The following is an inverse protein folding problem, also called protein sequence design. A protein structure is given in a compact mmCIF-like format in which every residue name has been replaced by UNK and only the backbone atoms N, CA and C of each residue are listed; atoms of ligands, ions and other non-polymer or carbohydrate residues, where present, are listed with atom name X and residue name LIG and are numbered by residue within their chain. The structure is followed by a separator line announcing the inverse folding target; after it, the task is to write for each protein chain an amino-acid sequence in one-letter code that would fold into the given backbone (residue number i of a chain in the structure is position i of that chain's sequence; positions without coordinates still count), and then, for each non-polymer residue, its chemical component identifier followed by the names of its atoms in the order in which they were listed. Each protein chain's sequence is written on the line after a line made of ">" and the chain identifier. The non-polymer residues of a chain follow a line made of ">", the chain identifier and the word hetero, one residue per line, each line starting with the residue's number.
data_IF_172727403402
#
_entry.id   IF_172727403402
#
_cell.length_a   1.000
_cell.length_b   1.000
_cell.length_c   1.000
_cell.angle_alpha   90.00
_cell.angle_beta   90.00
_cell.angle_gamma   90.00
#
_symmetry.space_group_name_H-M   'P 1'
#
loop_
_entity.id
_entity.type
_entity.pdbx_description
1 polymer ?
2 branched ?
3 non-polymer ?
4 non-polymer ?
5 non-polymer ?
6 non-polymer ?
7 non-polymer ?
8 water ?
#
# COMPACT_ATOMS: atom_id res chain seq x y z
N UNK A 1 -19.44 -8.92 -6.32
CA UNK A 1 -20.12 -7.63 -6.28
C UNK A 1 -20.18 -7.12 -4.85
N UNK A 2 -19.42 -6.06 -4.55
CA UNK A 2 -19.28 -5.53 -3.19
C UNK A 2 -19.57 -4.04 -3.16
N UNK A 3 -20.37 -3.61 -2.18
CA UNK A 3 -20.81 -2.22 -2.02
C UNK A 3 -20.39 -1.71 -0.64
N UNK A 4 -20.28 -0.39 -0.51
CA UNK A 4 -19.55 0.26 0.58
C UNK A 4 -20.39 1.35 1.23
N UNK A 5 -19.96 1.85 2.39
CA UNK A 5 -20.65 3.02 2.99
C UNK A 5 -20.68 4.23 2.06
N UNK A 6 -21.77 5.00 2.15
CA UNK A 6 -21.90 6.23 1.38
C UNK A 6 -21.01 7.34 1.91
N UNK A 7 -20.73 7.34 3.21
CA UNK A 7 -20.01 8.42 3.85
C UNK A 7 -19.31 7.87 5.07
N UNK A 8 -18.26 8.58 5.52
CA UNK A 8 -17.44 8.06 6.62
C UNK A 8 -18.29 7.98 7.88
N UNK A 9 -18.13 6.86 8.60
CA UNK A 9 -18.95 6.54 9.75
C UNK A 9 -18.24 6.74 11.09
N UNK A 10 -16.91 6.91 11.08
CA UNK A 10 -16.11 7.02 12.31
C UNK A 10 -15.13 8.17 12.22
N UNK A 11 -15.63 9.34 11.77
CA UNK A 11 -14.78 10.52 11.60
C UNK A 11 -13.97 10.80 12.87
N UNK A 12 -14.63 10.87 14.02
CA UNK A 12 -13.94 11.25 15.25
C UNK A 12 -12.82 10.26 15.58
N UNK A 13 -13.12 8.97 15.54
CA UNK A 13 -12.11 7.97 15.90
C UNK A 13 -10.93 8.00 14.93
N UNK A 14 -11.22 8.05 13.62
CA UNK A 14 -10.14 8.10 12.63
C UNK A 14 -9.34 9.40 12.77
N UNK A 15 -10.01 10.53 13.00
CA UNK A 15 -9.26 11.78 13.12
C UNK A 15 -8.27 11.71 14.28
N UNK A 16 -8.71 11.17 15.41
CA UNK A 16 -7.80 10.99 16.54
C UNK A 16 -6.65 10.04 16.18
N UNK A 17 -6.93 8.94 15.49
CA UNK A 17 -5.87 8.03 15.06
C UNK A 17 -4.88 8.72 14.13
N UNK A 18 -5.39 9.60 13.25
CA UNK A 18 -4.54 10.32 12.30
C UNK A 18 -3.49 11.15 13.05
N UNK A 19 -3.84 11.68 14.21
CA UNK A 19 -2.88 12.45 14.99
C UNK A 19 -1.73 11.60 15.52
N UNK A 20 -1.86 10.27 15.55
CA UNK A 20 -0.79 9.37 15.97
C UNK A 20 0.23 9.11 14.87
N UNK A 21 -0.03 9.55 13.64
CA UNK A 21 0.89 9.31 12.53
C UNK A 21 2.15 10.14 12.73
N UNK A 22 3.29 9.46 12.72
CA UNK A 22 4.60 10.10 12.94
C UNK A 22 5.30 10.21 11.60
N UNK A 23 5.33 11.44 11.06
CA UNK A 23 5.97 11.69 9.78
C UNK A 23 7.43 11.26 9.75
N UNK A 24 8.08 11.16 10.91
CA UNK A 24 9.49 10.80 10.92
C UNK A 24 9.71 9.32 10.63
N UNK A 25 8.68 8.48 10.83
CA UNK A 25 8.84 7.05 10.62
C UNK A 25 8.96 6.67 9.15
N UNK A 26 8.50 7.55 8.25
CA UNK A 26 8.64 7.29 6.82
C UNK A 26 10.13 7.25 6.42
N UNK A 27 10.88 8.31 6.71
CA UNK A 27 12.26 8.33 6.25
C UNK A 27 13.14 7.36 7.05
N UNK A 28 12.86 7.21 8.35
CA UNK A 28 13.59 6.23 9.17
C UNK A 28 13.65 4.86 8.52
N UNK A 29 12.49 4.34 8.05
CA UNK A 29 12.45 3.04 7.40
C UNK A 29 12.89 3.14 5.94
N UNK A 30 12.52 4.23 5.25
CA UNK A 30 12.83 4.38 3.83
C UNK A 30 14.33 4.50 3.59
N UNK A 31 15.06 5.17 4.49
CA UNK A 31 16.50 5.34 4.29
C UNK A 31 17.25 4.01 4.20
N UNK A 32 17.19 3.11 5.21
CA UNK A 32 17.85 1.79 5.04
C UNK A 32 17.24 0.90 3.97
N UNK A 33 15.92 1.00 3.74
CA UNK A 33 15.30 0.21 2.68
C UNK A 33 15.92 0.54 1.32
N UNK A 34 16.13 1.83 1.05
CA UNK A 34 16.74 2.26 -0.22
C UNK A 34 18.24 2.08 -0.27
N UNK A 35 18.87 1.63 0.82
CA UNK A 35 20.31 1.43 0.82
C UNK A 35 20.72 0.09 0.24
N UNK A 36 19.82 -0.89 0.21
CA UNK A 36 20.11 -2.11 -0.54
C UNK A 36 20.41 -1.72 -1.97
N UNK A 37 21.50 -2.29 -2.52
CA UNK A 37 21.95 -1.86 -3.84
C UNK A 37 20.79 -1.83 -4.83
N UNK A 38 20.03 -2.93 -4.89
CA UNK A 38 18.69 -2.96 -5.46
C UNK A 38 17.90 -3.97 -4.64
N UNK A 39 16.59 -4.04 -4.87
CA UNK A 39 15.74 -5.08 -4.29
C UNK A 39 15.13 -5.91 -5.40
N UNK A 40 15.97 -6.25 -6.38
CA UNK A 40 15.55 -7.10 -7.48
C UNK A 40 15.03 -8.42 -6.96
N UNK A 41 13.86 -8.82 -7.47
CA UNK A 41 13.16 -9.99 -6.93
C UNK A 41 13.87 -11.30 -7.24
N UNK A 42 14.59 -11.37 -8.35
CA UNK A 42 15.35 -12.56 -8.75
C UNK A 42 16.67 -12.69 -8.00
N UNK A 43 17.02 -11.69 -7.20
CA UNK A 43 18.36 -11.48 -6.68
C UNK A 43 18.40 -11.72 -5.17
N UNK A 44 19.58 -12.10 -4.68
CA UNK A 44 19.75 -12.27 -3.24
C UNK A 44 19.58 -10.94 -2.50
N UNK A 45 19.83 -9.83 -3.18
CA UNK A 45 19.51 -8.51 -2.65
C UNK A 45 18.04 -8.42 -2.26
N UNK A 46 17.14 -8.87 -3.16
CA UNK A 46 15.72 -8.79 -2.87
C UNK A 46 15.28 -9.75 -1.78
N UNK A 47 15.94 -10.90 -1.68
CA UNK A 47 15.74 -11.80 -0.56
C UNK A 47 16.08 -11.13 0.75
N UNK A 48 17.27 -10.51 0.84
CA UNK A 48 17.72 -9.87 2.07
C UNK A 48 16.83 -8.69 2.46
N UNK A 49 16.47 -7.85 1.49
CA UNK A 49 15.58 -6.73 1.79
C UNK A 49 14.20 -7.18 2.24
N UNK A 50 13.71 -8.30 1.69
CA UNK A 50 12.42 -8.82 2.14
C UNK A 50 12.49 -9.26 3.60
N UNK A 51 13.59 -9.92 3.98
CA UNK A 51 13.77 -10.37 5.35
C UNK A 51 13.90 -9.19 6.30
N UNK A 52 14.68 -8.19 5.91
CA UNK A 52 14.80 -6.96 6.69
C UNK A 52 13.43 -6.33 6.91
N UNK A 53 12.66 -6.20 5.83
CA UNK A 53 11.32 -5.62 5.96
C UNK A 53 10.46 -6.45 6.90
N UNK A 54 10.58 -7.79 6.82
CA UNK A 54 9.77 -8.64 7.69
C UNK A 54 10.09 -8.40 9.15
N UNK A 55 11.39 -8.21 9.46
CA UNK A 55 11.79 -7.86 10.81
C UNK A 55 11.17 -6.56 11.28
N UNK A 56 11.11 -5.54 10.41
CA UNK A 56 10.57 -4.26 10.81
C UNK A 56 9.08 -4.35 11.10
N UNK A 57 8.37 -5.15 10.30
CA UNK A 57 6.97 -5.42 10.59
C UNK A 57 6.83 -6.13 11.93
N UNK A 58 7.67 -7.14 12.16
CA UNK A 58 7.58 -7.88 13.41
C UNK A 58 7.76 -6.97 14.62
N UNK A 59 8.73 -6.03 14.56
CA UNK A 59 8.94 -5.09 15.67
C UNK A 59 7.71 -4.25 15.93
N UNK A 60 7.03 -3.80 14.88
CA UNK A 60 5.77 -3.09 15.09
C UNK A 60 4.75 -4.01 15.75
N UNK A 61 4.71 -5.28 15.35
CA UNK A 61 3.77 -6.21 15.95
C UNK A 61 4.11 -6.47 17.42
N UNK A 62 5.36 -6.87 17.69
CA UNK A 62 5.78 -7.16 19.06
C UNK A 62 5.54 -5.98 19.98
N UNK A 63 5.78 -4.77 19.48
CA UNK A 63 5.62 -3.56 20.27
C UNK A 63 4.16 -3.15 20.49
N UNK A 64 3.21 -3.77 19.77
CA UNK A 64 1.83 -3.29 19.73
C UNK A 64 0.95 -3.79 20.87
N UNK A 65 1.26 -4.96 21.44
CA UNK A 65 0.33 -5.63 22.34
C UNK A 65 -0.85 -6.31 21.67
N UNK A 66 -0.79 -6.55 20.36
CA UNK A 66 -1.89 -7.14 19.62
C UNK A 66 -1.58 -8.64 19.50
N UNK A 67 -2.20 -9.44 20.38
CA UNK A 67 -1.79 -10.84 20.55
C UNK A 67 -2.00 -11.66 19.29
N UNK A 68 -3.06 -11.39 18.53
CA UNK A 68 -3.38 -12.20 17.38
C UNK A 68 -2.76 -11.80 16.06
N UNK A 69 -2.05 -10.67 16.00
CA UNK A 69 -1.50 -10.18 14.75
C UNK A 69 -0.22 -10.92 14.41
N UNK A 70 -0.08 -11.28 13.13
CA UNK A 70 1.03 -12.06 12.61
C UNK A 70 1.57 -11.41 11.35
N UNK A 71 2.81 -11.80 11.01
CA UNK A 71 3.41 -11.52 9.71
C UNK A 71 4.06 -12.83 9.23
N UNK A 72 3.85 -13.19 7.98
CA UNK A 72 4.39 -14.43 7.42
C UNK A 72 4.93 -14.18 6.02
N UNK A 73 6.00 -14.87 5.64
CA UNK A 73 6.44 -14.83 4.25
C UNK A 73 5.56 -15.69 3.36
N UNK A 74 5.55 -15.36 2.08
CA UNK A 74 4.80 -16.10 1.07
C UNK A 74 5.83 -16.44 -0.01
N UNK A 75 6.31 -17.69 0.02
CA UNK A 75 7.37 -18.11 -0.89
C UNK A 75 6.91 -18.01 -2.34
N UNK A 76 7.87 -17.70 -3.23
CA UNK A 76 7.67 -17.71 -4.67
C UNK A 76 8.76 -18.58 -5.29
N UNK A 77 8.74 -18.70 -6.62
CA UNK A 77 9.79 -19.46 -7.31
C UNK A 77 11.09 -18.67 -7.43
N UNK A 78 11.10 -17.39 -7.08
CA UNK A 78 12.30 -16.57 -7.03
C UNK A 78 12.66 -16.31 -5.57
N UNK A 79 13.89 -15.83 -5.28
CA UNK A 79 14.33 -15.71 -3.87
C UNK A 79 13.53 -14.73 -3.02
N UNK A 80 13.01 -13.65 -3.57
CA UNK A 80 12.33 -12.64 -2.77
C UNK A 80 10.91 -13.09 -2.45
N UNK A 81 10.61 -13.18 -1.15
CA UNK A 81 9.30 -13.60 -0.70
C UNK A 81 8.42 -12.37 -0.46
N UNK A 82 7.13 -12.54 -0.71
CA UNK A 82 6.18 -11.52 -0.32
C UNK A 82 5.93 -11.61 1.18
N UNK A 83 5.23 -10.62 1.73
CA UNK A 83 4.92 -10.62 3.15
C UNK A 83 3.49 -10.19 3.36
N UNK A 84 2.80 -10.95 4.20
CA UNK A 84 1.41 -10.71 4.55
C UNK A 84 1.34 -10.55 6.06
N UNK A 85 0.78 -9.45 6.51
CA UNK A 85 0.55 -9.19 7.93
C UNK A 85 -0.95 -9.22 8.17
N UNK A 86 -1.39 -9.98 9.15
CA UNK A 86 -2.82 -10.19 9.35
C UNK A 86 -3.25 -9.58 10.67
N UNK A 87 -4.33 -8.81 10.62
CA UNK A 87 -5.04 -8.32 11.80
C UNK A 87 -6.37 -9.04 11.82
N UNK A 88 -6.49 -10.17 12.51
CA UNK A 88 -7.74 -10.93 12.45
C UNK A 88 -8.85 -10.20 13.19
N UNK A 89 -10.03 -10.20 12.57
CA UNK A 89 -11.18 -9.58 13.19
C UNK A 89 -12.25 -10.59 13.47
N UNK A 90 -13.47 -10.11 13.78
CA UNK A 90 -14.58 -11.00 14.11
C UNK A 90 -14.96 -11.88 12.93
N UNK A 91 -15.07 -11.29 11.74
CA UNK A 91 -15.42 -12.03 10.53
C UNK A 91 -14.19 -12.31 9.68
N UNK A 92 -14.40 -13.07 8.61
CA UNK A 92 -13.38 -13.34 7.62
C UNK A 92 -13.47 -12.43 6.40
N UNK A 93 -14.39 -11.49 6.38
CA UNK A 93 -14.35 -10.45 5.36
C UNK A 93 -13.04 -9.69 5.51
N UNK A 94 -12.24 -9.68 4.45
CA UNK A 94 -10.87 -9.23 4.54
C UNK A 94 -10.69 -7.94 3.75
N UNK A 95 -10.00 -6.98 4.38
CA UNK A 95 -9.59 -5.73 3.74
C UNK A 95 -8.08 -5.80 3.51
N UNK A 96 -7.65 -5.65 2.26
CA UNK A 96 -6.23 -5.73 1.91
C UNK A 96 -5.69 -4.34 1.58
N UNK A 97 -4.52 -4.03 2.13
CA UNK A 97 -3.73 -2.83 1.82
C UNK A 97 -2.42 -3.28 1.20
N UNK A 98 -2.12 -2.83 -0.01
CA UNK A 98 -0.97 -3.32 -0.77
C UNK A 98 0.06 -2.27 -1.10
N UNK A 99 1.33 -2.71 -1.15
CA UNK A 99 2.47 -2.04 -1.76
C UNK A 99 3.40 -3.12 -2.25
N UNK A 100 4.31 -2.77 -3.16
CA UNK A 100 5.27 -3.75 -3.60
C UNK A 100 6.65 -3.38 -3.08
N UNK A 101 7.40 -4.39 -2.66
CA UNK A 101 8.64 -4.20 -1.94
C UNK A 101 9.88 -4.37 -2.81
N UNK A 102 9.73 -4.82 -4.06
CA UNK A 102 10.89 -4.92 -4.93
C UNK A 102 11.14 -3.62 -5.68
N UNK A 103 12.29 -3.57 -6.34
CA UNK A 103 12.70 -2.42 -7.13
C UNK A 103 13.57 -2.94 -8.28
N UNK A 104 13.72 -2.12 -9.32
CA UNK A 104 14.45 -2.56 -10.48
C UNK A 104 15.15 -1.37 -11.12
N UNK A 105 16.29 -1.65 -11.73
CA UNK A 105 16.97 -0.74 -12.63
C UNK A 105 16.80 -1.36 -14.01
N UNK A 106 15.95 -0.74 -14.84
CA UNK A 106 15.52 -1.45 -16.05
C UNK A 106 16.68 -1.66 -17.02
N UNK A 107 17.71 -0.83 -16.94
CA UNK A 107 18.85 -0.95 -17.85
C UNK A 107 19.80 -2.06 -17.43
N UNK A 108 19.93 -2.31 -16.12
CA UNK A 108 20.77 -3.40 -15.60
C UNK A 108 20.04 -4.06 -14.44
N UNK A 109 19.07 -4.94 -14.73
CA UNK A 109 18.18 -5.42 -13.66
C UNK A 109 18.88 -6.19 -12.56
N UNK A 110 19.76 -7.11 -12.92
CA UNK A 110 20.39 -7.97 -11.93
C UNK A 110 21.27 -7.16 -10.98
N UNK A 111 22.08 -6.25 -11.54
CA UNK A 111 23.17 -5.63 -10.79
C UNK A 111 23.06 -4.12 -10.66
N UNK A 112 22.16 -3.46 -11.38
CA UNK A 112 22.09 -2.01 -11.35
C UNK A 112 21.57 -1.48 -10.04
N UNK A 113 22.05 -0.30 -9.68
CA UNK A 113 21.56 0.39 -8.50
C UNK A 113 20.11 0.79 -8.71
N UNK A 114 19.26 0.46 -7.74
CA UNK A 114 17.85 0.86 -7.79
C UNK A 114 17.41 1.15 -6.38
N UNK A 115 17.53 2.40 -5.93
CA UNK A 115 17.11 2.71 -4.56
C UNK A 115 15.63 2.52 -4.36
N UNK A 116 14.84 2.66 -5.42
CA UNK A 116 13.40 2.42 -5.34
C UNK A 116 12.71 3.22 -4.26
N UNK A 117 13.14 4.48 -4.09
CA UNK A 117 12.62 5.31 -3.01
C UNK A 117 11.13 5.57 -3.20
N UNK A 118 10.73 6.02 -4.39
CA UNK A 118 9.33 6.29 -4.70
C UNK A 118 8.59 5.06 -5.19
N UNK A 119 9.20 4.30 -6.09
CA UNK A 119 8.67 3.06 -6.65
C UNK A 119 9.42 1.84 -6.10
N UNK A 120 8.91 1.21 -5.03
CA UNK A 120 7.73 1.65 -4.31
C UNK A 120 8.05 1.64 -2.80
N UNK A 121 9.23 2.15 -2.46
CA UNK A 121 9.53 2.32 -1.04
C UNK A 121 8.57 3.27 -0.36
N UNK A 122 8.02 4.24 -1.11
CA UNK A 122 7.14 5.22 -0.51
C UNK A 122 5.85 4.58 -0.07
N UNK A 123 5.30 3.69 -0.90
CA UNK A 123 4.10 2.94 -0.53
C UNK A 123 4.35 1.95 0.59
N UNK A 124 5.56 1.41 0.69
CA UNK A 124 5.85 0.45 1.75
C UNK A 124 5.85 1.14 3.11
N UNK A 125 6.60 2.25 3.24
CA UNK A 125 6.60 2.99 4.49
C UNK A 125 5.25 3.69 4.73
N UNK A 126 4.47 3.96 3.67
CA UNK A 126 3.13 4.52 3.87
C UNK A 126 2.23 3.53 4.60
N UNK A 127 2.15 2.29 4.10
CA UNK A 127 1.22 1.36 4.70
C UNK A 127 1.81 0.72 5.95
N UNK A 128 3.14 0.65 6.06
CA UNK A 128 3.76 0.18 7.29
C UNK A 128 3.43 1.10 8.45
N UNK A 129 3.42 2.41 8.21
CA UNK A 129 3.11 3.36 9.27
C UNK A 129 1.62 3.38 9.60
N UNK A 130 0.75 3.23 8.58
CA UNK A 130 -0.68 3.14 8.86
C UNK A 130 -1.02 1.86 9.63
N UNK A 131 -0.34 0.76 9.31
CA UNK A 131 -0.41 -0.48 10.08
C UNK A 131 -0.07 -0.27 11.55
N UNK A 132 1.04 0.43 11.84
CA UNK A 132 1.45 0.68 13.22
C UNK A 132 0.39 1.45 13.99
N UNK A 133 -0.14 2.51 13.37
CA UNK A 133 -1.11 3.37 14.07
C UNK A 133 -2.42 2.64 14.24
N UNK A 134 -2.74 1.75 13.30
CA UNK A 134 -3.98 0.99 13.37
C UNK A 134 -4.02 0.13 14.62
N UNK A 135 -2.88 -0.46 14.99
CA UNK A 135 -2.79 -1.33 16.15
C UNK A 135 -2.78 -0.55 17.45
N UNK A 136 -2.75 0.78 17.41
CA UNK A 136 -2.88 1.51 18.66
C UNK A 136 -4.33 1.65 19.07
N UNK A 137 -5.27 1.21 18.23
CA UNK A 137 -6.68 1.18 18.59
C UNK A 137 -6.97 -0.10 19.36
N UNK A 138 -7.71 0.03 20.48
CA UNK A 138 -7.88 -1.10 21.40
C UNK A 138 -8.66 -2.25 20.75
N UNK A 139 -9.77 -1.93 20.06
CA UNK A 139 -10.59 -2.98 19.47
C UNK A 139 -9.89 -3.65 18.30
N UNK A 140 -9.13 -2.88 17.50
CA UNK A 140 -8.38 -3.48 16.41
C UNK A 140 -7.33 -4.44 16.96
N UNK A 141 -6.50 -3.97 17.90
CA UNK A 141 -5.48 -4.82 18.50
C UNK A 141 -6.08 -6.01 19.26
N UNK A 142 -7.33 -5.91 19.69
CA UNK A 142 -8.01 -7.00 20.38
C UNK A 142 -8.67 -8.01 19.45
N UNK A 143 -8.71 -7.77 18.13
CA UNK A 143 -9.40 -8.69 17.26
C UNK A 143 -10.91 -8.59 17.31
N UNK A 144 -11.42 -7.43 17.72
CA UNK A 144 -12.84 -7.15 17.79
C UNK A 144 -13.34 -6.24 16.67
N UNK A 145 -12.50 -5.88 15.73
CA UNK A 145 -13.02 -5.23 14.53
C UNK A 145 -13.95 -6.21 13.83
N UNK A 146 -15.04 -5.73 13.25
CA UNK A 146 -15.95 -6.63 12.51
C UNK A 146 -15.25 -7.46 11.44
N UNK A 147 -14.20 -6.93 10.80
CA UNK A 147 -13.60 -7.57 9.65
C UNK A 147 -12.10 -7.71 9.86
N UNK A 148 -11.52 -8.65 9.13
CA UNK A 148 -10.09 -8.89 9.08
C UNK A 148 -9.40 -7.90 8.13
N UNK A 149 -8.22 -7.44 8.52
CA UNK A 149 -7.41 -6.54 7.71
C UNK A 149 -6.07 -7.20 7.46
N UNK A 150 -5.62 -7.17 6.21
CA UNK A 150 -4.29 -7.67 5.88
C UNK A 150 -3.49 -6.59 5.15
N UNK A 151 -2.20 -6.50 5.46
CA UNK A 151 -1.26 -5.64 4.76
C UNK A 151 -0.33 -6.54 3.94
N UNK A 152 -0.27 -6.31 2.63
CA UNK A 152 0.53 -7.13 1.74
C UNK A 152 1.70 -6.31 1.19
N UNK A 153 2.87 -6.91 1.17
CA UNK A 153 4.09 -6.31 0.63
C UNK A 153 4.56 -7.25 -0.45
N UNK A 154 4.28 -6.90 -1.71
CA UNK A 154 4.38 -7.85 -2.82
C UNK A 154 5.82 -7.88 -3.35
N UNK A 155 6.42 -9.08 -3.34
CA UNK A 155 7.63 -9.36 -4.09
C UNK A 155 7.35 -9.39 -5.60
N UNK A 156 8.41 -9.15 -6.38
CA UNK A 156 8.37 -9.43 -7.82
C UNK A 156 7.42 -8.61 -8.67
N UNK A 157 6.87 -7.50 -8.16
CA UNK A 157 5.98 -6.67 -8.98
C UNK A 157 6.65 -6.22 -10.28
N UNK A 158 7.95 -5.90 -10.24
CA UNK A 158 8.67 -5.41 -11.40
C UNK A 158 8.97 -6.51 -12.42
N UNK A 159 8.72 -7.76 -12.06
CA UNK A 159 8.73 -8.82 -13.04
C UNK A 159 7.38 -9.09 -13.68
N UNK A 160 6.36 -8.30 -13.39
CA UNK A 160 5.04 -8.53 -13.94
C UNK A 160 3.98 -8.96 -12.95
N UNK A 161 3.92 -8.25 -11.81
CA UNK A 161 2.95 -8.52 -10.75
C UNK A 161 3.05 -9.96 -10.25
N UNK A 162 4.28 -10.48 -10.18
CA UNK A 162 4.49 -11.91 -9.93
C UNK A 162 4.02 -12.34 -8.55
N UNK A 163 4.34 -11.55 -7.51
CA UNK A 163 3.97 -11.96 -6.17
C UNK A 163 2.48 -11.86 -5.90
N UNK A 164 1.87 -10.74 -6.27
CA UNK A 164 0.43 -10.58 -6.06
C UNK A 164 -0.36 -11.55 -6.91
N UNK A 165 0.16 -11.85 -8.10
CA UNK A 165 -0.42 -12.92 -8.93
C UNK A 165 -0.53 -14.21 -8.14
N UNK A 166 0.59 -14.65 -7.54
CA UNK A 166 0.60 -15.87 -6.72
C UNK A 166 -0.43 -15.78 -5.61
N UNK A 167 -0.46 -14.66 -4.89
CA UNK A 167 -1.22 -14.53 -3.66
C UNK A 167 -2.72 -14.56 -3.96
N UNK A 168 -3.17 -13.74 -4.89
CA UNK A 168 -4.59 -13.63 -5.16
C UNK A 168 -5.12 -14.85 -5.91
N UNK A 169 -4.30 -15.45 -6.78
CA UNK A 169 -4.72 -16.73 -7.35
C UNK A 169 -4.95 -17.76 -6.26
N UNK A 170 -4.08 -17.78 -5.26
CA UNK A 170 -4.25 -18.73 -4.17
C UNK A 170 -5.40 -18.33 -3.26
N UNK A 171 -5.61 -17.03 -3.05
CA UNK A 171 -6.77 -16.60 -2.28
C UNK A 171 -8.05 -17.04 -2.97
N UNK A 172 -8.11 -16.83 -4.29
CA UNK A 172 -9.26 -17.25 -5.08
C UNK A 172 -9.53 -18.75 -4.92
N UNK A 173 -8.48 -19.57 -5.06
CA UNK A 173 -8.65 -21.02 -4.92
C UNK A 173 -9.16 -21.41 -3.54
N UNK A 174 -8.62 -20.80 -2.49
CA UNK A 174 -9.01 -21.15 -1.13
C UNK A 174 -10.17 -20.29 -0.61
N UNK A 175 -10.91 -19.63 -1.51
CA UNK A 175 -12.19 -18.99 -1.20
C UNK A 175 -12.06 -17.87 -0.16
N UNK A 176 -10.92 -17.17 -0.18
CA UNK A 176 -10.72 -16.04 0.71
C UNK A 176 -11.63 -14.88 0.29
N UNK A 177 -12.23 -14.23 1.29
CA UNK A 177 -13.31 -13.28 1.04
C UNK A 177 -12.74 -11.87 1.11
N UNK A 178 -12.10 -11.45 0.02
CA UNK A 178 -11.47 -10.13 -0.06
C UNK A 178 -12.54 -9.15 -0.53
N UNK A 179 -13.04 -8.35 0.40
CA UNK A 179 -14.10 -7.38 0.12
C UNK A 179 -13.58 -6.05 -0.42
N UNK A 180 -12.27 -5.78 -0.34
CA UNK A 180 -11.69 -4.50 -0.74
C UNK A 180 -10.16 -4.57 -0.74
N UNK A 181 -9.52 -4.14 -1.82
CA UNK A 181 -8.06 -4.08 -1.87
C UNK A 181 -7.63 -2.69 -2.33
N UNK A 182 -6.70 -2.08 -1.61
CA UNK A 182 -6.13 -0.79 -1.98
C UNK A 182 -4.65 -0.96 -2.25
N UNK A 183 -4.21 -0.66 -3.46
CA UNK A 183 -2.81 -0.68 -3.83
C UNK A 183 -2.27 0.74 -3.73
N UNK A 184 -1.05 0.85 -3.21
CA UNK A 184 -0.36 2.12 -3.18
C UNK A 184 1.05 1.91 -3.70
N UNK A 185 1.39 2.67 -4.74
CA UNK A 185 2.56 2.45 -5.57
C UNK A 185 2.98 3.83 -6.05
N UNK A 186 4.10 4.33 -5.52
CA UNK A 186 4.53 5.72 -5.69
C UNK A 186 3.58 6.70 -4.98
N UNK A 187 3.99 7.21 -3.82
CA UNK A 187 3.17 8.11 -3.03
C UNK A 187 3.92 9.39 -2.68
N UNK A 188 5.12 9.57 -3.18
CA UNK A 188 5.96 10.63 -2.66
C UNK A 188 6.33 11.77 -3.58
N UNK A 189 6.15 11.63 -4.88
CA UNK A 189 6.74 12.57 -5.83
C UNK A 189 5.68 13.60 -6.22
N UNK A 190 5.90 14.84 -5.83
CA UNK A 190 4.97 15.91 -6.15
C UNK A 190 5.62 17.02 -6.96
N UNK A 191 6.91 16.92 -7.24
CA UNK A 191 7.55 18.02 -7.95
C UNK A 191 7.03 18.14 -9.38
N UNK A 192 6.58 17.05 -10.00
CA UNK A 192 5.93 17.16 -11.30
C UNK A 192 4.65 17.96 -11.22
N UNK A 193 3.88 17.75 -10.15
CA UNK A 193 2.63 18.46 -9.96
C UNK A 193 2.87 19.95 -9.75
N UNK A 194 3.68 20.29 -8.76
CA UNK A 194 3.84 21.69 -8.34
C UNK A 194 4.68 22.51 -9.30
N UNK A 195 5.59 21.89 -10.06
CA UNK A 195 6.39 22.64 -11.03
C UNK A 195 5.53 23.22 -12.15
N UNK A 196 4.45 22.53 -12.51
CA UNK A 196 3.46 22.97 -13.47
C UNK A 196 2.41 23.92 -12.85
N UNK A 197 2.58 24.33 -11.60
CA UNK A 197 1.58 25.12 -10.92
C UNK A 197 0.30 24.39 -10.56
N UNK A 198 0.24 23.08 -10.71
CA UNK A 198 -0.96 22.37 -10.32
C UNK A 198 -0.99 22.17 -8.81
N UNK A 199 -2.18 22.15 -8.21
CA UNK A 199 -2.27 21.87 -6.77
C UNK A 199 -1.93 20.40 -6.49
N UNK A 200 -1.04 20.20 -5.51
CA UNK A 200 -0.72 18.85 -5.05
C UNK A 200 -2.00 18.13 -4.64
N UNK A 201 -2.06 16.84 -4.98
CA UNK A 201 -3.31 16.08 -4.88
C UNK A 201 -3.00 14.59 -4.84
N UNK A 202 -4.06 13.82 -4.59
CA UNK A 202 -4.04 12.36 -4.57
C UNK A 202 -4.57 11.88 -5.93
N UNK A 203 -3.71 11.21 -6.69
CA UNK A 203 -4.18 10.59 -7.92
C UNK A 203 -5.02 9.35 -7.63
N UNK A 204 -6.09 9.20 -8.38
CA UNK A 204 -7.05 8.10 -8.26
C UNK A 204 -7.12 7.42 -9.62
N UNK A 205 -6.57 6.22 -9.73
CA UNK A 205 -6.53 5.51 -11.00
C UNK A 205 -7.89 4.83 -11.22
N UNK A 206 -8.44 5.00 -12.43
CA UNK A 206 -9.81 4.62 -12.72
C UNK A 206 -9.95 3.42 -13.64
N UNK A 207 -8.86 2.86 -14.17
CA UNK A 207 -8.95 1.61 -14.93
C UNK A 207 -8.33 0.45 -14.14
N UNK A 208 -8.81 -0.75 -14.45
CA UNK A 208 -8.41 -2.01 -13.79
C UNK A 208 -8.80 -2.04 -12.32
N UNK A 209 -9.80 -1.25 -11.94
CA UNK A 209 -10.22 -1.11 -10.56
C UNK A 209 -11.72 -1.39 -10.49
N UNK A 210 -12.25 -1.33 -9.28
CA UNK A 210 -13.68 -1.48 -9.02
C UNK A 210 -14.30 -0.09 -8.87
N UNK A 211 -15.44 0.15 -9.54
CA UNK A 211 -16.01 1.50 -9.54
C UNK A 211 -16.52 1.89 -8.16
N UNK A 212 -17.25 0.99 -7.50
CA UNK A 212 -17.80 1.29 -6.19
C UNK A 212 -16.70 1.58 -5.18
N UNK A 213 -15.62 0.78 -5.21
CA UNK A 213 -14.52 0.96 -4.27
C UNK A 213 -13.79 2.28 -4.54
N UNK A 214 -13.57 2.60 -5.81
CA UNK A 214 -12.95 3.86 -6.18
C UNK A 214 -13.80 5.04 -5.70
N UNK A 215 -15.12 4.91 -5.80
CA UNK A 215 -16.02 5.92 -5.26
C UNK A 215 -15.83 6.10 -3.77
N UNK A 216 -15.82 4.98 -3.03
CA UNK A 216 -15.54 5.01 -1.60
C UNK A 216 -14.15 5.57 -1.31
N UNK A 217 -13.17 5.22 -2.14
CA UNK A 217 -11.82 5.74 -1.95
C UNK A 217 -11.80 7.26 -2.00
N UNK A 218 -12.54 7.86 -2.94
CA UNK A 218 -12.62 9.32 -3.00
C UNK A 218 -13.28 9.88 -1.75
N UNK A 219 -14.37 9.26 -1.31
CA UNK A 219 -14.99 9.59 -0.02
C UNK A 219 -13.95 9.61 1.10
N UNK A 220 -13.03 8.64 1.09
CA UNK A 220 -12.02 8.57 2.13
C UNK A 220 -11.03 9.72 1.99
N UNK A 221 -10.67 10.10 0.77
CA UNK A 221 -9.70 11.17 0.58
C UNK A 221 -10.30 12.52 0.93
N UNK A 222 -11.61 12.69 0.73
CA UNK A 222 -12.25 13.96 1.07
C UNK A 222 -12.40 14.14 2.57
N UNK A 223 -12.62 13.06 3.31
CA UNK A 223 -12.80 13.17 4.75
C UNK A 223 -11.49 13.28 5.50
N UNK A 224 -10.44 12.62 5.00
CA UNK A 224 -9.26 12.37 5.81
C UNK A 224 -7.98 12.97 5.28
N UNK A 225 -7.92 13.29 4.00
CA UNK A 225 -6.80 14.03 3.44
C UNK A 225 -7.16 15.50 3.36
N UNK A 226 -6.12 16.35 3.46
CA UNK A 226 -6.30 17.78 3.30
C UNK A 226 -5.83 18.27 1.93
N UNK A 227 -5.80 17.39 0.93
CA UNK A 227 -5.57 17.76 -0.47
C UNK A 227 -6.63 17.10 -1.34
N UNK A 228 -6.87 17.62 -2.56
CA UNK A 228 -7.90 17.07 -3.44
C UNK A 228 -7.49 15.78 -4.16
N UNK A 229 -8.44 15.22 -4.90
CA UNK A 229 -8.22 14.07 -5.76
C UNK A 229 -8.18 14.51 -7.21
N UNK A 230 -7.51 13.70 -8.03
CA UNK A 230 -7.49 13.86 -9.47
C UNK A 230 -7.62 12.47 -10.07
N UNK A 231 -8.47 12.33 -11.08
CA UNK A 231 -8.70 11.04 -11.73
C UNK A 231 -7.73 10.85 -12.88
N UNK A 232 -7.12 9.67 -12.94
CA UNK A 232 -6.18 9.32 -13.98
C UNK A 232 -6.41 7.89 -14.42
N UNK A 233 -6.07 7.62 -15.66
CA UNK A 233 -5.88 6.25 -16.14
C UNK A 233 -4.40 6.07 -16.38
N UNK A 234 -3.98 4.81 -16.43
CA UNK A 234 -2.63 4.52 -16.86
C UNK A 234 -2.58 3.66 -18.10
N UNK A 235 -3.65 2.95 -18.43
CA UNK A 235 -3.80 2.31 -19.71
C UNK A 235 -3.21 0.93 -19.82
N UNK A 236 -2.88 0.28 -18.70
CA UNK A 236 -2.38 -1.08 -18.70
C UNK A 236 -2.50 -1.65 -17.27
N UNK A 237 -1.99 -2.87 -17.08
CA UNK A 237 -1.92 -3.48 -15.76
C UNK A 237 -0.87 -2.85 -14.87
N UNK A 238 -1.14 -1.58 -14.53
CA UNK A 238 -0.37 -0.68 -13.69
C UNK A 238 0.45 -1.33 -12.57
N UNK A 239 -0.23 -1.99 -11.64
CA UNK A 239 0.36 -2.46 -10.40
C UNK A 239 -0.45 -3.64 -9.89
N UNK A 240 -0.22 -4.00 -8.62
CA UNK A 240 -0.71 -5.27 -8.09
C UNK A 240 -2.22 -5.31 -7.91
N UNK A 241 -2.89 -4.16 -7.90
CA UNK A 241 -4.35 -4.16 -7.88
C UNK A 241 -4.91 -4.88 -9.09
N UNK A 242 -4.12 -4.97 -10.15
CA UNK A 242 -4.56 -5.67 -11.35
C UNK A 242 -4.60 -7.17 -11.11
N UNK A 243 -3.74 -7.68 -10.23
CA UNK A 243 -3.80 -9.09 -9.83
C UNK A 243 -5.07 -9.38 -9.02
N UNK A 244 -5.48 -8.42 -8.18
CA UNK A 244 -6.70 -8.62 -7.41
C UNK A 244 -7.92 -8.57 -8.34
N UNK A 245 -7.97 -7.55 -9.20
CA UNK A 245 -9.05 -7.45 -10.18
C UNK A 245 -9.13 -8.70 -11.04
N UNK A 246 -7.98 -9.29 -11.37
CA UNK A 246 -7.96 -10.47 -12.23
C UNK A 246 -8.67 -11.65 -11.59
N UNK A 247 -8.71 -11.71 -10.26
CA UNK A 247 -9.40 -12.79 -9.58
C UNK A 247 -10.75 -12.36 -9.01
N UNK A 248 -11.34 -11.30 -9.58
CA UNK A 248 -12.65 -10.83 -9.21
C UNK A 248 -12.72 -10.07 -7.91
N UNK A 249 -11.58 -9.64 -7.37
CA UNK A 249 -11.68 -8.92 -6.11
C UNK A 249 -11.80 -7.43 -6.36
N UNK A 250 -12.61 -6.71 -5.58
CA UNK A 250 -12.71 -5.25 -5.76
C UNK A 250 -11.43 -4.56 -5.30
N UNK A 251 -10.83 -3.78 -6.19
CA UNK A 251 -9.56 -3.12 -5.91
C UNK A 251 -9.62 -1.66 -6.31
N UNK A 252 -8.71 -0.88 -5.73
CA UNK A 252 -8.54 0.52 -6.06
C UNK A 252 -7.04 0.83 -5.98
N UNK A 253 -6.71 2.05 -6.39
CA UNK A 253 -5.33 2.46 -6.54
C UNK A 253 -5.26 3.97 -6.34
N UNK A 254 -4.56 4.38 -5.28
CA UNK A 254 -4.29 5.80 -5.03
C UNK A 254 -2.82 6.07 -5.31
N UNK A 255 -2.57 7.20 -5.97
CA UNK A 255 -1.32 7.50 -6.63
C UNK A 255 -0.81 8.86 -6.12
N UNK A 256 0.46 9.15 -6.38
CA UNK A 256 1.06 10.41 -5.94
C UNK A 256 0.54 11.65 -6.68
N UNK A 257 -0.07 11.49 -7.85
CA UNK A 257 -0.35 12.62 -8.74
C UNK A 257 -1.18 12.12 -9.91
N UNK A 258 -1.51 13.04 -10.82
CA UNK A 258 -1.99 12.65 -12.15
C UNK A 258 -0.92 11.82 -12.82
N UNK A 259 -1.35 10.81 -13.61
CA UNK A 259 -0.39 9.83 -14.09
C UNK A 259 0.77 10.46 -14.87
N UNK A 260 0.51 11.53 -15.62
CA UNK A 260 1.56 12.16 -16.37
C UNK A 260 2.49 13.08 -15.61
N UNK A 261 2.23 13.30 -14.32
CA UNK A 261 3.08 14.12 -13.47
C UNK A 261 3.90 13.28 -12.50
N UNK A 262 3.84 11.96 -12.62
CA UNK A 262 4.51 11.08 -11.68
C UNK A 262 6.03 11.14 -11.88
N UNK A 263 6.74 10.34 -11.09
CA UNK A 263 8.18 10.47 -11.01
C UNK A 263 8.82 9.96 -12.30
N UNK A 264 9.70 10.74 -12.92
CA UNK A 264 10.44 10.27 -14.09
C UNK A 264 11.73 9.52 -13.78
N UNK A 265 12.00 9.27 -12.50
CA UNK A 265 13.25 8.67 -12.03
C UNK A 265 13.10 7.20 -11.70
N UNK A 266 11.85 6.70 -11.71
CA UNK A 266 11.58 5.29 -11.41
C UNK A 266 12.37 4.38 -12.36
N UNK A 267 12.68 3.18 -11.86
CA UNK A 267 13.38 2.15 -12.63
C UNK A 267 14.79 2.57 -13.03
N UNK A 268 15.43 3.35 -12.17
CA UNK A 268 16.79 3.78 -12.44
C UNK A 268 17.43 4.09 -11.12
N UNK A 269 18.74 4.32 -11.16
CA UNK A 269 19.51 4.65 -9.96
C UNK A 269 19.05 5.96 -9.33
N UNK A 270 18.30 6.79 -10.06
CA UNK A 270 17.95 8.14 -9.65
C UNK A 270 16.65 8.24 -8.88
N UNK A 271 16.00 7.11 -8.56
CA UNK A 271 14.80 7.07 -7.72
C UNK A 271 15.25 7.09 -6.25
N UNK A 272 15.51 8.30 -5.75
CA UNK A 272 16.18 8.50 -4.47
C UNK A 272 15.27 9.28 -3.53
N UNK A 273 15.61 9.24 -2.24
CA UNK A 273 14.84 9.94 -1.22
C UNK A 273 14.81 11.44 -1.51
N UNK A 274 15.81 11.93 -2.24
CA UNK A 274 15.82 13.33 -2.66
C UNK A 274 14.54 13.70 -3.38
N UNK A 275 13.98 12.78 -4.17
CA UNK A 275 12.79 13.03 -4.99
C UNK A 275 11.49 12.89 -4.22
N UNK A 276 11.53 12.48 -2.95
CA UNK A 276 10.34 12.10 -2.19
C UNK A 276 9.93 13.24 -1.28
N UNK A 277 8.64 13.58 -1.31
CA UNK A 277 8.04 14.61 -0.46
C UNK A 277 7.28 13.92 0.68
N UNK A 278 7.85 13.90 1.88
CA UNK A 278 7.24 13.11 2.95
C UNK A 278 5.96 13.76 3.50
N UNK A 279 5.75 15.05 3.27
CA UNK A 279 4.46 15.64 3.62
C UNK A 279 3.34 15.10 2.74
N UNK A 280 3.64 14.72 1.49
CA UNK A 280 2.66 14.04 0.65
C UNK A 280 2.48 12.57 1.04
N UNK A 281 3.60 11.89 1.34
CA UNK A 281 3.54 10.53 1.89
C UNK A 281 2.66 10.51 3.13
N UNK A 282 2.73 11.55 3.96
CA UNK A 282 1.86 11.63 5.12
C UNK A 282 0.39 11.71 4.73
N UNK A 283 0.08 12.36 3.62
CA UNK A 283 -1.30 12.38 3.16
C UNK A 283 -1.77 10.99 2.77
N UNK A 284 -0.91 10.21 2.12
CA UNK A 284 -1.24 8.81 1.84
C UNK A 284 -1.32 7.96 3.10
N UNK A 285 -0.57 8.30 4.15
CA UNK A 285 -0.78 7.62 5.42
C UNK A 285 -2.15 7.85 6.01
N UNK A 286 -2.70 9.07 5.83
CA UNK A 286 -4.02 9.39 6.37
C UNK A 286 -5.12 8.61 5.65
N UNK A 287 -5.05 8.53 4.31
CA UNK A 287 -6.09 7.84 3.56
C UNK A 287 -6.00 6.34 3.74
N UNK A 288 -4.78 5.79 3.83
CA UNK A 288 -4.59 4.38 4.18
C UNK A 288 -5.22 4.08 5.53
N UNK A 289 -4.87 4.86 6.55
CA UNK A 289 -5.46 4.72 7.87
C UNK A 289 -6.99 4.77 7.82
N UNK A 290 -7.53 5.78 7.16
CA UNK A 290 -8.98 5.95 7.14
C UNK A 290 -9.69 4.86 6.37
N UNK A 291 -9.19 4.52 5.17
CA UNK A 291 -9.73 3.42 4.38
C UNK A 291 -9.76 2.13 5.18
N UNK A 292 -8.64 1.77 5.80
CA UNK A 292 -8.58 0.53 6.59
C UNK A 292 -9.56 0.56 7.76
N UNK A 293 -9.65 1.69 8.47
CA UNK A 293 -10.52 1.75 9.64
C UNK A 293 -11.99 1.69 9.24
N UNK A 294 -12.40 2.54 8.28
CA UNK A 294 -13.81 2.62 7.94
C UNK A 294 -14.34 1.28 7.44
N UNK A 295 -13.52 0.55 6.70
CA UNK A 295 -13.95 -0.73 6.15
C UNK A 295 -13.79 -1.88 7.15
N UNK A 296 -12.77 -1.84 8.02
CA UNK A 296 -12.70 -2.82 9.11
C UNK A 296 -13.92 -2.75 10.02
N UNK A 297 -14.53 -1.56 10.16
CA UNK A 297 -15.71 -1.35 10.99
C UNK A 297 -16.98 -1.16 10.17
N UNK A 298 -17.01 -1.75 8.98
CA UNK A 298 -18.20 -1.76 8.14
C UNK A 298 -18.88 -3.13 8.30
N UNK A 299 -20.02 -3.16 8.97
CA UNK A 299 -20.73 -4.43 9.14
C UNK A 299 -21.45 -4.86 7.87
N UNK A 300 -21.97 -3.91 7.11
CA UNK A 300 -22.77 -4.15 5.93
C UNK A 300 -21.94 -4.58 4.71
N UNK A 301 -20.73 -5.09 4.91
CA UNK A 301 -19.87 -5.40 3.77
C UNK A 301 -20.21 -6.76 3.14
X LIG B 1 -14.57 15.34 11.22
X LIG B 1 -15.42 16.36 10.45
X LIG B 1 -14.74 17.74 10.41
X LIG B 1 -14.28 18.16 11.80
X LIG B 1 -13.47 17.03 12.42
X LIG B 1 -13.00 17.32 13.82
X LIG B 1 -16.87 15.42 8.70
X LIG B 1 -16.94 14.94 7.28
X LIG B 1 -15.68 15.88 9.10
X LIG B 1 -15.68 18.66 9.88
X LIG B 1 -13.41 19.29 11.82
X LIG B 1 -14.27 15.84 12.48
X LIG B 1 -11.96 16.40 14.19
X LIG B 1 -17.83 15.38 9.45
X LIG B 2 -13.65 20.46 10.99
X LIG B 2 -14.41 21.57 11.76
X LIG B 2 -13.44 22.59 12.36
X LIG B 2 -12.11 21.91 12.72
X LIG B 2 -11.42 21.44 11.45
X LIG B 2 -10.47 20.29 11.70
X LIG B 2 -16.69 22.27 11.09
X LIG B 2 -17.49 23.03 10.09
X LIG B 2 -15.36 22.25 10.89
X LIG B 2 -14.01 23.17 13.53
X LIG B 2 -11.26 22.85 13.37
X LIG B 2 -12.38 20.98 10.48
X LIG B 2 -9.93 19.77 10.49
X LIG B 2 -17.21 21.70 12.04
X LIG C 1 17.62 -0.89 10.90
X LIG C 1 18.11 -1.32 12.22
X LIG C 1 16.25 -1.34 10.78
X LIG C 1 17.70 0.57 10.75
X LIG C 1 18.43 -1.50 9.85
X LIG D 1 9.47 16.85 3.44
X LIG D 1 8.45 17.64 2.76
X LIG D 1 8.96 16.48 4.76
X LIG D 1 10.66 17.67 3.62
X LIG D 1 9.83 15.66 2.64
X LIG E 1 22.07 7.14 -3.40
X LIG E 1 21.36 7.02 -2.12
X LIG E 1 21.15 6.82 -4.50
X LIG E 1 22.55 8.50 -3.56
X LIG E 1 23.19 6.21 -3.43
X LIG F 1 -9.58 9.04 -20.86
X LIG F 1 -10.90 8.40 -20.91
X LIG F 1 -9.64 10.31 -21.59
X LIG F 1 -8.59 8.17 -21.48
X LIG F 1 -9.22 9.29 -19.47
X LIG G 1 -3.09 12.20 -16.96
X LIG G 1 -3.89 13.41 -16.89
X LIG G 1 -4.01 11.07 -16.91
X LIG G 1 -2.15 12.18 -15.86
X LIG G 1 -2.27 12.20 -18.17
X LIG H 1 5.67 0.33 -8.80
X LIG I 1 8.15 0.07 -10.92
X LIG J 1 -17.95 -10.83 -6.18
X LIG K 1 21.44 -8.01 -16.67
X LIG K 1 20.32 -8.42 -15.87
X LIG K 1 22.07 -6.71 -16.14
X LIG K 1 22.58 -6.90 -14.81
X LIG L 1 -17.67 6.21 16.79
X LIG L 1 -16.62 5.24 16.93
X LIG L 1 -17.37 7.14 15.62
X LIG L 1 -16.21 7.94 15.88
X LIG M 1 -25.52 7.24 4.97
X LIG M 1 -24.70 8.17 4.25
X LIG M 1 -25.05 7.16 6.41
X LIG M 1 -24.73 8.48 6.89
X LIG N 1 27.16 -3.38 -3.25
X LIG N 1 26.94 -2.04 -2.79
X LIG N 1 27.22 -4.31 -2.06
X LIG N 1 26.09 -4.07 -1.22
X LIG O 1 -11.93 -2.51 -16.07
X LIG O 1 -11.60 -2.25 -14.70
X LIG O 1 -12.32 -1.22 -16.77
X LIG O 1 -11.12 -0.52 -17.12
X LIG P 1 5.63 1.92 -11.08
X LIG P 1 4.62 0.99 -11.55
X LIG P 1 5.25 -0.22 -12.23
X LIG P 1 5.29 -0.31 -13.47
X LIG P 1 3.66 1.70 -12.50
X LIG P 1 2.89 2.90 -11.96
X LIG P 1 2.56 2.73 -10.48
X LIG P 1 3.67 4.17 -12.22
X LIG P 1 5.75 -1.13 -11.57
#
# INVERSE_FOLDING_TARGET
>A
AVTYPDSVQHNETVQNLIKSLDKKNFETVLQPFSEFHNRYYKSDNGKKSSEWLQGKIQEIISASGAKGVTVEPFKHSFPQSSLIAKIPGKSDKTIVLGAHQDSINLDSPSEGRAPGADDDGSGVVTILEAFRVLLTDEKVAAGEAPNTVEFHFYAGEEGGLLGSQDIFEQYSQKSRDVKAMLQQDMTGYTKGTTDAGKPESIGIITDNVDENLTKFLKVIVDAYCTIPTVDSKCGYGCSDHASATKYGYPAAFAFESAFGDDSPYIHSADDTIETVNFDHVLQHGRLTLGFAYELAFADSL
>B hetero
1 NAG C1 C2 C3 C4 C5 C6 C7 C8 N2 O3 O4 O5 O6 O7
2 NAG C1 C2 C3 C4 C5 C6 C7 C8 N2 O3 O4 O5 O6 O7
>C hetero
1 SO4 S O1 O2 O3 O4
>D hetero
1 SO4 S O1 O2 O3 O4
>E hetero
1 SO4 S O1 O2 O3 O4
>F hetero
1 SO4 S O1 O2 O3 O4
>G hetero
1 SO4 S O1 O2 O3 O4
>H hetero
1 ZN ZN
>I hetero
1 ZN ZN
>J hetero
1 CL CL
>K hetero
1 EDO C1 O1 C2 O2
>L hetero
1 EDO C1 O1 C2 O2
>M hetero
1 EDO C1 O1 C2 O2
>N hetero
1 EDO C1 O1 C2 O2
>O hetero
1 EDO C1 O1 C2 O2
>P hetero
1 LEU N CA C O CB CG CD1 CD2 OXT
#
